data_IF_929673642716
#
_entry.id   IF_929673642716
#
_cell.length_a   1.000
_cell.length_b   1.000
_cell.length_c   1.000
_cell.angle_alpha   90.00
_cell.angle_beta   90.00
_cell.angle_gamma   90.00
#
_symmetry.space_group_name_H-M   'P 1'
#
loop_
_entity.id
_entity.type
_entity.pdbx_description
1 polymer ?
#
# COMPACT_ATOMS: atom_id res chain seq x y z
N UNK A 1 -7.29 46.15 -31.96
CA UNK A 1 -6.72 45.05 -33.03
C UNK A 1 -6.22 43.94 -31.91
N UNK A 2 -7.01 43.32 -31.84
CA UNK A 2 -7.01 41.84 -33.02
C UNK A 2 -5.95 41.86 -33.74
N UNK A 3 -6.08 40.37 -34.70
CA UNK A 3 -6.49 38.92 -33.96
C UNK A 3 -5.23 38.26 -34.18
N UNK A 4 -5.54 36.77 -34.02
CA UNK A 4 -6.47 35.64 -33.74
C UNK A 4 -6.52 34.77 -33.02
N UNK A 5 -6.96 33.78 -32.69
CA UNK A 5 -6.80 32.14 -32.67
C UNK A 5 -6.68 31.47 -33.55
N UNK A 6 -5.80 30.22 -33.79
CA UNK A 6 -6.32 29.23 -34.92
C UNK A 6 -6.37 27.99 -34.48
N UNK A 7 -7.73 27.63 -33.86
CA UNK A 7 -8.51 26.69 -33.59
C UNK A 7 -8.91 25.51 -34.44
N UNK A 8 -7.93 24.36 -35.28
CA UNK A 8 -8.52 23.62 -36.20
C UNK A 8 -9.60 22.68 -36.04
N UNK A 9 -10.85 23.12 -36.07
CA UNK A 9 -11.69 21.60 -35.45
C UNK A 9 -12.38 21.03 -36.63
N UNK A 10 -11.51 20.13 -36.79
CA UNK A 10 -11.74 18.93 -38.18
C UNK A 10 -13.21 18.31 -38.01
N UNK A 11 -14.22 18.72 -38.68
CA UNK A 11 -15.54 18.37 -39.06
C UNK A 11 -15.56 17.08 -39.99
N UNK A 12 -15.13 15.83 -38.97
CA UNK A 12 -15.69 14.71 -40.02
C UNK A 12 -17.29 14.54 -40.49
N UNK A 13 -16.90 14.61 -42.24
CA UNK A 13 -18.64 14.37 -42.80
C UNK A 13 -19.55 13.27 -42.44
N UNK A 14 -20.79 13.19 -42.53
CA UNK A 14 -21.65 12.21 -42.13
C UNK A 14 -22.06 11.13 -43.29
N UNK A 15 -22.09 10.16 -43.27
CA UNK A 15 -22.95 9.05 -43.96
C UNK A 15 -22.57 7.66 -43.78
N UNK A 16 -23.56 6.68 -43.50
CA UNK A 16 -23.74 5.86 -44.41
C UNK A 16 -25.34 5.63 -44.82
N UNK A 17 -25.71 5.15 -46.54
CA UNK A 17 -27.06 5.22 -46.38
C UNK A 17 -27.77 3.87 -46.37
N UNK A 18 -28.93 3.58 -46.29
CA UNK A 18 -29.43 2.05 -45.37
C UNK A 18 -30.03 1.53 -46.63
N UNK A 19 -29.92 0.24 -45.94
CA UNK A 19 -30.72 -0.92 -46.45
C UNK A 19 -31.13 -2.07 -45.45
N UNK A 20 -32.53 -2.77 -45.80
CA UNK A 20 -32.97 -3.34 -44.94
C UNK A 20 -33.09 -4.75 -44.32
N UNK A 21 -33.35 -5.37 -43.13
CA UNK A 21 -33.23 -6.44 -42.68
C UNK A 21 -33.52 -6.94 -41.55
N UNK A 22 -34.51 -7.09 -41.67
CA UNK A 22 -34.70 -7.26 -40.33
C UNK A 22 -34.85 -8.75 -39.51
N UNK A 23 -34.61 -9.42 -38.61
CA UNK A 23 -34.35 -10.11 -37.88
C UNK A 23 -34.07 -10.29 -36.51
N UNK A 24 -35.00 -10.66 -35.76
CA UNK A 24 -35.27 -10.01 -34.25
C UNK A 24 -34.72 -11.50 -33.69
N UNK A 25 -33.45 -11.48 -33.41
CA UNK A 25 -32.80 -12.84 -32.89
C UNK A 25 -32.68 -12.62 -30.87
N UNK A 26 -33.58 -13.12 -30.25
CA UNK A 26 -32.98 -13.65 -28.94
C UNK A 26 -32.12 -12.55 -28.11
N UNK A 27 -33.30 -12.33 -26.96
CA UNK A 27 -32.56 -11.64 -26.17
C UNK A 27 -31.93 -11.86 -24.83
N UNK A 28 -30.60 -12.64 -25.20
CA UNK A 28 -30.15 -13.49 -24.25
C UNK A 28 -28.02 -13.06 -24.66
N UNK A 29 -27.91 -13.00 -25.96
CA UNK A 29 -26.34 -12.46 -25.63
C UNK A 29 -26.20 -10.76 -25.44
N UNK A 30 -27.32 -9.58 -25.53
CA UNK A 30 -27.28 -8.52 -25.16
C UNK A 30 -26.48 -8.49 -23.20
N UNK A 31 -26.92 -9.20 -22.57
CA UNK A 31 -27.05 -9.50 -20.98
C UNK A 31 -25.58 -10.09 -20.72
N UNK A 32 -25.07 -10.73 -21.63
CA UNK A 32 -23.72 -11.49 -21.16
C UNK A 32 -22.80 -10.82 -21.71
N UNK A 33 -22.91 -10.08 -22.94
CA UNK A 33 -22.10 -9.01 -23.19
C UNK A 33 -22.45 -7.78 -22.77
N UNK A 34 -22.86 -7.13 -22.10
CA UNK A 34 -22.92 -6.26 -20.95
C UNK A 34 -22.08 -6.60 -19.55
N UNK A 35 -22.83 -7.91 -19.09
CA UNK A 35 -21.73 -8.27 -17.92
C UNK A 35 -20.67 -8.39 -18.28
N UNK A 36 -20.03 -8.82 -19.62
CA UNK A 36 -18.33 -9.12 -19.52
C UNK A 36 -18.00 -7.74 -19.25
N UNK A 37 -18.49 -7.19 -20.50
CA UNK A 37 -18.20 -5.72 -20.62
C UNK A 37 -17.65 -4.78 -18.66
N UNK A 38 -18.89 -4.83 -17.67
CA UNK A 38 -18.99 -4.33 -16.91
C UNK A 38 -17.66 -4.97 -16.09
N UNK A 39 -17.36 -6.00 -16.03
CA UNK A 39 -16.44 -6.89 -15.15
C UNK A 39 -14.76 -6.09 -16.09
N UNK A 40 -14.65 -6.14 -17.54
CA UNK A 40 -13.67 -5.50 -17.71
C UNK A 40 -13.27 -4.08 -17.51
N UNK A 41 -14.43 -3.23 -17.19
CA UNK A 41 -14.10 -2.00 -16.57
C UNK A 41 -13.85 -1.68 -15.05
N UNK A 42 -14.51 -3.12 -14.51
CA UNK A 42 -14.30 -2.74 -13.08
C UNK A 42 -12.58 -3.48 -12.25
N UNK A 43 -12.41 -4.57 -13.73
CA UNK A 43 -10.93 -4.96 -13.81
C UNK A 43 -9.90 -3.58 -14.19
N UNK A 44 -9.79 -3.01 -14.74
CA UNK A 44 -9.48 -1.90 -15.49
C UNK A 44 -9.14 -0.83 -14.74
N UNK A 45 -10.20 -0.41 -14.18
CA UNK A 45 -10.09 0.47 -12.59
C UNK A 45 -9.13 -0.11 -11.45
N UNK A 46 -8.89 -1.25 -11.36
CA UNK A 46 -8.43 -1.77 -10.08
C UNK A 46 -7.57 -1.58 -10.57
N UNK A 47 -6.81 -2.70 -11.93
CA UNK A 47 -5.38 -2.40 -12.47
C UNK A 47 -4.62 -1.00 -12.42
N UNK A 48 -5.73 -0.16 -12.99
CA UNK A 48 -5.20 1.12 -12.98
C UNK A 48 -4.66 1.93 -11.74
N UNK A 49 -5.59 1.66 -10.79
CA UNK A 49 -5.26 2.13 -9.14
C UNK A 49 -3.43 1.72 -9.12
N UNK A 50 -3.49 0.74 -8.90
CA UNK A 50 -2.66 -0.74 -8.74
C UNK A 50 -1.14 -0.02 -9.08
N UNK A 51 -1.13 0.10 -10.50
CA UNK A 51 -0.33 0.83 -12.00
C UNK A 51 0.23 2.18 -11.34
N UNK A 52 -0.97 3.00 -11.00
CA UNK A 52 -0.18 4.56 -10.78
C UNK A 52 0.09 4.33 -9.16
N UNK A 53 -0.08 3.43 -8.68
CA UNK A 53 0.73 3.14 -6.82
C UNK A 53 2.31 3.10 -7.68
N UNK A 54 2.33 2.11 -8.44
CA UNK A 54 3.36 1.42 -8.67
C UNK A 54 4.37 2.43 -9.28
N UNK A 55 3.56 2.96 -10.36
CA UNK A 55 4.71 3.86 -10.11
C UNK A 55 4.75 5.18 -10.17
N UNK A 56 4.36 5.53 -8.61
CA UNK A 56 4.79 6.86 -7.59
C UNK A 56 6.06 5.86 -6.73
N UNK A 57 5.21 4.73 -6.74
CA UNK A 57 6.45 4.15 -5.62
C UNK A 57 7.94 3.90 -6.22
N UNK A 58 7.94 3.57 -7.78
CA UNK A 58 8.82 3.66 -8.58
C UNK A 58 9.69 5.16 -8.90
N UNK A 59 8.71 5.78 -9.23
CA UNK A 59 9.51 7.53 -9.12
C UNK A 59 10.20 7.99 -7.70
N UNK A 60 9.51 7.91 -6.66
CA UNK A 60 10.49 7.63 -5.53
C UNK A 60 11.06 6.42 -5.24
N UNK A 61 11.76 5.72 -5.53
CA UNK A 61 12.72 4.82 -5.24
C UNK A 61 13.48 5.05 -6.52
N UNK A 62 13.51 5.50 -7.98
CA UNK A 62 14.49 5.83 -8.66
C UNK A 62 14.94 7.56 -8.81
N UNK A 63 14.33 8.01 -7.83
CA UNK A 63 14.84 9.32 -8.09
C UNK A 63 14.77 10.29 -9.36
N UNK A 64 13.68 9.89 -10.29
CA UNK A 64 13.66 10.51 -11.50
C UNK A 64 12.42 10.21 -11.99
N UNK A 65 11.94 11.11 -13.06
CA UNK A 65 10.44 10.69 -13.35
C UNK A 65 9.66 9.91 -13.89
N UNK A 66 8.45 9.04 -13.73
CA UNK A 66 7.74 8.07 -14.50
C UNK A 66 6.74 8.22 -15.51
N UNK A 67 6.34 8.48 -16.46
CA UNK A 67 5.29 8.61 -17.08
C UNK A 67 4.61 7.48 -17.48
N UNK A 68 3.42 7.72 -16.80
CA UNK A 68 2.74 6.35 -17.55
C UNK A 68 1.16 6.62 -18.55
N UNK A 69 0.97 5.87 -19.46
CA UNK A 69 -0.04 5.59 -20.23
C UNK A 69 -1.21 4.75 -20.11
N UNK A 70 -2.11 5.04 -19.90
CA UNK A 70 -3.42 3.90 -19.54
C UNK A 70 -4.64 4.33 -20.65
N UNK A 71 -4.57 3.45 -21.61
CA UNK A 71 -5.87 3.52 -22.60
C UNK A 71 -7.13 3.18 -21.73
N UNK A 72 -7.96 3.73 -22.25
CA UNK A 72 -9.57 3.34 -21.39
C UNK A 72 -10.11 2.11 -22.18
N UNK A 73 -10.92 1.40 -21.29
CA UNK A 73 -11.48 0.17 -22.27
C UNK A 73 -12.49 0.56 -23.07
N UNK A 74 -12.20 0.56 -24.25
CA UNK A 74 -13.08 0.85 -25.76
C UNK A 74 -12.19 1.37 -26.43
N UNK A 75 -10.82 1.83 -25.83
CA UNK A 75 -9.67 2.50 -26.99
C UNK A 75 -10.26 3.69 -27.38
N UNK A 76 -11.32 4.54 -27.02
CA UNK A 76 -11.57 5.76 -27.48
C UNK A 76 -11.13 7.22 -26.94
N UNK A 77 -10.09 6.81 -25.64
CA UNK A 77 -9.62 7.90 -24.74
C UNK A 77 -8.46 7.13 -24.14
N UNK A 78 -7.02 7.99 -23.82
CA UNK A 78 -5.92 7.77 -22.74
C UNK A 78 -5.75 8.65 -21.86
N UNK A 79 -5.54 8.18 -20.86
CA UNK A 79 -5.00 9.03 -19.56
C UNK A 79 -3.53 8.80 -19.61
N UNK A 80 -3.10 10.04 -19.38
CA UNK A 80 -1.52 10.50 -19.27
C UNK A 80 -1.24 11.02 -17.73
N UNK A 81 -0.23 10.37 -16.90
CA UNK A 81 0.12 10.78 -15.90
C UNK A 81 1.59 10.59 -15.58
N UNK A 82 1.87 11.55 -14.79
CA UNK A 82 3.61 11.95 -14.43
C UNK A 82 3.34 12.37 -13.12
N UNK A 83 4.83 11.11 -12.48
CA UNK A 83 5.02 11.00 -11.66
C UNK A 83 6.33 11.33 -10.89
N UNK A 84 6.93 12.50 -10.52
CA UNK A 84 8.02 13.09 -10.07
C UNK A 84 8.74 12.29 -8.89
N UNK A 85 10.16 11.98 -9.55
CA UNK A 85 10.67 11.46 -8.26
C UNK A 85 11.59 12.88 -7.89
N UNK A 86 11.56 12.64 -6.58
CA UNK A 86 12.54 13.51 -5.68
C UNK A 86 13.77 13.01 -5.65
N UNK A 87 15.10 14.21 -6.39
CA UNK A 87 16.01 13.60 -6.70
C UNK A 87 16.68 12.72 -5.49
N UNK A 88 17.89 11.83 -5.91
CA UNK A 88 18.11 10.55 -4.84
C UNK A 88 19.01 11.67 -3.78
N UNK A 89 19.49 12.48 -4.27
CA UNK A 89 20.36 13.36 -3.05
C UNK A 89 19.36 13.96 -2.48
N UNK A 90 18.27 14.34 -2.44
CA UNK A 90 17.54 15.55 -1.84
C UNK A 90 16.85 14.51 -0.95
N UNK A 91 16.12 13.61 -1.09
CA UNK A 91 15.97 11.61 -0.19
C UNK A 91 17.02 11.12 0.70
N UNK A 92 18.36 11.31 0.19
CA UNK A 92 19.49 10.97 1.51
C UNK A 92 19.80 12.02 1.95
N UNK A 93 19.77 13.45 1.63
CA UNK A 93 20.28 14.45 2.52
C UNK A 93 18.90 14.31 3.61
N UNK A 94 17.77 14.52 3.17
CA UNK A 94 16.52 14.16 4.64
C UNK A 94 16.40 13.01 5.35
N UNK A 95 16.71 12.09 4.89
CA UNK A 95 17.18 10.74 5.68
C UNK A 95 18.36 10.86 6.68
N UNK A 96 19.65 11.66 5.93
CA UNK A 96 20.86 11.28 7.30
C UNK A 96 20.55 13.09 7.97
N UNK A 97 19.80 13.86 7.36
CA UNK A 97 19.06 15.07 8.85
C UNK A 97 18.32 14.57 9.95
N UNK A 98 17.34 13.42 9.28
CA UNK A 98 16.20 12.92 10.36
C UNK A 98 17.03 11.88 11.29
N UNK A 99 18.05 11.43 10.58
CA UNK A 99 18.57 10.67 12.05
C UNK A 99 19.77 11.30 12.47
N UNK A 100 20.41 12.15 12.10
CA UNK A 100 21.24 13.42 13.02
C UNK A 100 20.57 13.97 14.23
N UNK A 101 18.78 14.09 13.18
CA UNK A 101 17.97 14.57 14.48
C UNK A 101 17.97 13.72 15.40
N UNK A 102 17.31 12.59 15.32
CA UNK A 102 16.96 11.65 16.22
C UNK A 102 18.21 11.07 16.91
N UNK A 103 19.45 11.09 16.74
CA UNK A 103 20.86 10.92 17.76
C UNK A 103 21.29 11.92 18.49
N UNK A 104 20.74 13.45 18.30
CA UNK A 104 20.62 14.66 18.96
C UNK A 104 19.43 14.40 20.02
N UNK A 105 18.31 13.92 19.83
CA UNK A 105 17.43 13.80 20.98
C UNK A 105 17.68 12.59 22.06
N UNK A 106 18.32 11.09 21.38
CA UNK A 106 18.78 10.02 22.03
C UNK A 106 20.27 10.77 23.09
N UNK A 107 20.93 11.78 22.24
CA UNK A 107 21.97 12.20 23.54
C UNK A 107 21.68 13.30 24.10
N UNK A 108 20.59 14.15 24.16
CA UNK A 108 19.99 14.99 24.85
C UNK A 108 19.33 14.08 26.26
N UNK A 109 18.50 12.95 26.03
CA UNK A 109 17.75 12.42 27.02
C UNK A 109 18.60 11.91 27.69
N UNK A 110 19.79 11.01 27.06
CA UNK A 110 20.43 10.25 27.79
C UNK A 110 21.49 11.62 28.95
N UNK A 111 22.06 12.57 28.36
CA UNK A 111 22.59 13.56 29.53
C UNK A 111 21.51 14.13 30.67
N UNK A 112 20.03 14.25 30.14
CA UNK A 112 18.91 14.25 31.27
C UNK A 112 19.13 13.02 32.40
N UNK A 113 19.03 11.86 31.97
CA UNK A 113 18.73 10.48 32.81
C UNK A 113 20.35 10.21 33.76
N UNK A 114 21.09 10.47 32.70
CA UNK A 114 22.57 10.82 33.63
C UNK A 114 22.95 12.20 34.72
N UNK A 115 22.07 12.99 34.12
CA UNK A 115 22.21 13.93 35.58
C UNK A 115 21.16 14.16 36.66
N UNK A 116 20.41 13.11 35.98
CA UNK A 116 19.03 12.50 37.35
C UNK A 116 19.42 11.38 38.37
N UNK A 117 20.42 10.37 37.43
CA UNK A 117 21.22 9.64 38.54
C UNK A 117 22.34 9.93 38.83
N UNK A 118 22.59 11.03 38.30
CA UNK A 118 23.95 11.27 39.17
C UNK A 118 23.74 12.32 40.31
N UNK A 119 22.49 12.62 40.84
CA UNK A 119 21.87 12.86 42.56
C UNK A 119 21.36 12.08 43.09
N UNK A 120 21.47 10.45 42.65
CA UNK A 120 20.52 9.64 43.28
C UNK A 120 21.50 8.53 44.45
N UNK A 121 20.66 8.76 45.68
CA UNK A 121 21.24 7.79 46.56
C UNK A 121 21.78 6.51 45.55
N UNK A 122 22.65 5.65 46.22
CA UNK A 122 23.53 4.36 45.50
C UNK A 122 22.23 3.46 46.45
N UNK A 123 21.90 3.22 47.50
CA UNK A 123 20.67 2.49 48.17
C UNK A 123 19.60 2.78 47.08
N UNK A 124 19.08 3.61 46.54
CA UNK A 124 17.63 4.00 45.63
C UNK A 124 18.47 3.53 44.16
N UNK A 125 19.46 3.43 43.64
CA UNK A 125 19.91 3.12 42.48
C UNK A 125 19.64 1.57 42.30
N UNK A 126 20.03 0.46 43.77
CA UNK A 126 20.50 -0.54 44.12
C UNK A 126 18.62 -1.26 44.13
N UNK A 127 17.73 -0.34 45.14
CA UNK A 127 16.22 -0.57 45.04
C UNK A 127 15.82 -0.46 44.08
N UNK A 128 15.93 0.57 42.82
CA UNK A 128 15.06 0.29 41.33
C UNK A 128 15.89 -1.22 40.87
N UNK A 129 17.35 -1.34 40.89
CA UNK A 129 17.92 -2.42 40.10
C UNK A 129 16.87 -3.38 40.58
N UNK A 130 16.87 -3.91 41.96
CA UNK A 130 16.52 -4.97 41.86
C UNK A 130 14.79 -5.14 42.26
N UNK A 131 14.07 -3.93 41.77
CA UNK A 131 12.73 -3.80 41.52
C UNK A 131 13.04 -4.10 39.89
N UNK A 132 13.86 -3.94 38.88
CA UNK A 132 13.67 -4.18 37.99
C UNK A 132 14.05 -5.65 37.58
N UNK A 133 14.85 -5.92 38.14
CA UNK A 133 15.12 -7.46 38.15
C UNK A 133 14.27 -8.21 37.96
N UNK A 134 13.18 -7.93 39.48
CA UNK A 134 11.82 -9.01 39.94
C UNK A 134 10.65 -8.81 38.82
N UNK A 135 10.19 -7.14 37.85
CA UNK A 135 10.09 -7.12 36.95
C UNK A 135 10.12 -8.11 35.80
N UNK A 136 11.41 -8.31 35.11
CA UNK A 136 11.70 -8.95 34.29
C UNK A 136 11.97 -10.68 34.48
N UNK A 137 11.76 -10.90 35.92
CA UNK A 137 11.48 -12.21 36.04
C UNK A 137 10.10 -12.39 35.91
N UNK A 138 9.33 -11.76 36.74
CA UNK A 138 8.00 -11.91 36.46
C UNK A 138 6.77 -11.68 35.21
N UNK A 139 7.41 -10.98 34.10
CA UNK A 139 7.69 -11.08 32.50
C UNK A 139 7.87 -12.39 31.92
N UNK A 140 9.07 -12.52 32.34
CA UNK A 140 9.77 -14.11 31.98
C UNK A 140 8.81 -15.79 32.33
N UNK A 141 8.17 -15.00 33.31
CA UNK A 141 7.57 -16.23 33.92
C UNK A 141 6.12 -16.29 32.98
N UNK A 142 5.44 -14.89 33.10
CA UNK A 142 3.89 -14.80 31.97
C UNK A 142 4.11 -15.20 30.42
N UNK A 143 5.61 -15.67 30.52
CA UNK A 143 5.88 -15.48 29.16
C UNK A 143 5.97 -17.18 28.76
N UNK A 144 6.56 -17.67 29.55
CA UNK A 144 6.97 -19.11 30.00
C UNK A 144 5.39 -19.92 30.51
N UNK A 145 4.44 -19.12 30.90
CA UNK A 145 2.96 -19.93 31.56
C UNK A 145 2.06 -19.28 30.09
N UNK A 146 2.55 -18.24 29.59
CA UNK A 146 1.81 -18.37 28.21
C UNK A 146 1.99 -19.42 27.03
N UNK A 147 3.50 -19.70 26.65
CA UNK A 147 4.08 -21.09 26.17
C UNK A 147 3.08 -22.11 26.56
N UNK A 148 3.79 -22.30 27.55
CA UNK A 148 3.17 -23.41 28.20
C UNK A 148 1.39 -23.94 27.99
N UNK A 149 0.66 -22.76 28.49
CA UNK A 149 -1.09 -22.70 27.85
C UNK A 149 -1.23 -23.04 26.58
N UNK A 150 -0.16 -22.33 25.33
CA UNK A 150 -0.29 -22.99 23.86
C UNK A 150 -0.23 -24.17 23.89
N UNK A 151 1.10 -24.71 24.35
CA UNK A 151 1.32 -25.94 23.96
C UNK A 151 0.24 -26.94 24.54
N UNK A 152 -0.45 -27.00 25.55
CA UNK A 152 -1.19 -27.76 25.76
C UNK A 152 -2.88 -27.37 25.36
N UNK A 153 -2.96 -26.29 24.87
CA UNK A 153 -3.89 -26.07 23.70
C UNK A 153 -3.76 -26.81 22.70
N UNK A 154 -2.26 -27.10 22.08
CA UNK A 154 -2.02 -27.64 20.77
C UNK A 154 -2.94 -28.97 20.39
N UNK A 155 -2.79 -30.08 21.51
CA UNK A 155 -3.02 -31.30 21.57
C UNK A 155 -4.60 -31.68 21.32
N UNK A 156 -5.54 -31.26 21.65
CA UNK A 156 -6.40 -31.29 21.09
C UNK A 156 -7.18 -30.81 19.94
N UNK A 157 -6.04 -31.21 18.83
CA UNK A 157 -6.59 -31.11 17.10
C UNK A 157 -6.52 -32.25 16.27
N UNK A 158 -6.66 -33.21 17.21
CA UNK A 158 -6.69 -34.89 16.90
C UNK A 158 -8.16 -35.26 16.26
N UNK A 159 -9.03 -34.50 15.69
CA UNK A 159 -9.85 -34.76 15.43
C UNK A 159 -10.22 -35.29 14.07
N UNK A 160 -9.89 -36.29 13.65
CA UNK A 160 -10.36 -37.55 12.56
C UNK A 160 -10.79 -36.29 11.29
N UNK A 161 -10.76 -36.13 10.53
CA UNK A 161 -11.24 -36.32 8.89
C UNK A 161 -11.44 -37.46 8.29
N UNK A 162 -12.63 -37.81 8.68
CA UNK A 162 -13.13 -39.29 8.25
C UNK A 162 -13.32 -38.66 6.65
N UNK A 163 -12.55 -38.57 5.32
CA UNK A 163 -13.22 -38.53 4.52
C UNK A 163 -14.00 -39.36 4.03
N UNK A 164 -14.82 -40.07 3.36
CA UNK A 164 -15.54 -40.67 3.12
C UNK A 164 -15.33 -41.04 1.54
N UNK A 165 -14.54 -42.20 1.42
CA UNK A 165 -14.60 -42.57 0.01
C UNK A 165 -16.31 -42.52 -1.24
N UNK A 166 -16.45 -41.79 -1.74
CA UNK A 166 -17.85 -42.19 -2.59
C UNK A 166 -16.97 -43.08 -3.77
N UNK A 167 -18.30 -44.26 -3.95
CA UNK A 167 -18.32 -45.05 -5.18
C UNK A 167 -19.76 -44.47 -5.88
#
# INVERSE_FOLDING_TARGET
MAAASGEKKLQIQTQPSSSSGAVAVAGGAAQQQTSAWQNLVRMHRKLHVELLREAADMAAACGGDVHAIVFCPGGSSAEFHTFHGAPIAAARAQAMAKRKREAQVAAALRGMVAKDVSGMAVEEVEAHRQQLLALRAAVVRKLQEKAAANVAAGDDAGRSNKIRKIE
#
